data_IF_190758176299
#
_entry.id   IF_190758176299
#
_cell.length_a   1.000
_cell.length_b   1.000
_cell.length_c   1.000
_cell.angle_alpha   90.00
_cell.angle_beta   90.00
_cell.angle_gamma   90.00
#
_symmetry.space_group_name_H-M   'P 1'
#
loop_
_entity.id
_entity.type
_entity.pdbx_description
1 polymer ?
#
# COMPACT_ATOMS: atom_id res chain seq x y z
N UNK A 1 -4.47 9.92 20.67
CA UNK A 1 -4.48 8.29 21.09
C UNK A 1 -4.27 7.90 19.94
N UNK A 2 -2.66 7.02 19.38
CA UNK A 2 -2.48 6.59 18.39
C UNK A 2 -2.16 5.10 18.71
N UNK A 3 -2.96 3.74 17.63
CA UNK A 3 -1.87 2.71 17.79
C UNK A 3 -2.05 2.10 19.47
N UNK A 4 -3.19 1.72 19.77
CA UNK A 4 -3.86 1.38 21.36
C UNK A 4 -4.71 -0.06 20.72
N UNK A 5 -4.75 -0.85 21.31
CA UNK A 5 -5.48 -1.97 21.15
C UNK A 5 -6.93 -1.85 22.37
N UNK A 6 -7.50 -0.63 22.08
CA UNK A 6 -8.54 -0.32 22.71
C UNK A 6 -9.98 -0.10 21.79
N UNK A 7 -10.95 -1.45 22.41
CA UNK A 7 -11.80 -1.60 21.69
C UNK A 7 -13.22 -1.02 21.97
N UNK A 8 -14.45 -0.72 21.35
CA UNK A 8 -15.56 -0.63 22.07
C UNK A 8 -16.42 0.52 21.24
N UNK A 9 -17.12 1.28 21.36
CA UNK A 9 -17.70 2.62 21.09
C UNK A 9 -16.82 3.44 21.26
N UNK A 10 -17.06 4.33 20.44
CA UNK A 10 -16.17 5.76 20.69
C UNK A 10 -16.78 6.31 22.02
N UNK A 11 -16.01 6.80 23.39
CA UNK A 11 -16.39 6.94 24.41
C UNK A 11 -17.35 8.23 24.35
N UNK A 12 -18.51 8.17 24.80
CA UNK A 12 -19.68 9.22 25.54
C UNK A 12 -19.16 10.50 26.35
N UNK A 13 -18.27 9.88 27.06
CA UNK A 13 -17.63 11.14 27.93
C UNK A 13 -17.34 11.49 27.91
N UNK A 14 -16.47 11.56 26.84
CA UNK A 14 -16.07 12.60 26.44
C UNK A 14 -16.34 14.09 26.35
N UNK A 15 -17.96 14.03 25.97
CA UNK A 15 -18.63 15.17 25.89
C UNK A 15 -18.11 15.95 27.33
N UNK A 16 -17.81 15.66 28.17
CA UNK A 16 -18.01 16.40 29.90
C UNK A 16 -16.46 16.83 29.93
N UNK A 17 -15.94 17.02 28.59
CA UNK A 17 -14.33 17.64 28.54
C UNK A 17 -14.46 18.85 27.83
N UNK A 18 -15.43 19.74 28.42
CA UNK A 18 -15.78 21.26 27.15
C UNK A 18 -14.58 22.03 26.94
N UNK A 19 -13.51 22.07 27.84
CA UNK A 19 -12.18 22.68 27.58
C UNK A 19 -11.07 21.78 26.52
N UNK A 20 -11.36 20.86 26.46
CA UNK A 20 -10.73 20.01 25.14
C UNK A 20 -10.49 21.06 23.64
N UNK A 21 -9.09 21.02 23.57
CA UNK A 21 -8.61 21.63 22.52
C UNK A 21 -7.86 20.68 21.28
N UNK A 22 -7.46 19.68 21.89
CA UNK A 22 -6.75 18.61 20.65
C UNK A 22 -7.77 17.47 21.06
N UNK A 23 -8.77 16.88 19.94
CA UNK A 23 -8.89 15.22 20.24
C UNK A 23 -8.30 14.72 19.36
N UNK A 24 -7.40 13.36 19.12
CA UNK A 24 -7.17 12.70 18.26
C UNK A 24 -7.26 11.07 18.54
N UNK A 25 -8.02 10.40 18.00
CA UNK A 25 -7.79 8.91 18.26
C UNK A 25 -7.98 8.31 16.58
N UNK A 26 -6.70 7.79 16.27
CA UNK A 26 -6.61 6.80 15.33
C UNK A 26 -5.73 5.41 15.47
N UNK A 27 -6.47 4.67 14.44
CA UNK A 27 -5.58 3.07 14.70
C UNK A 27 -6.23 2.77 16.04
N UNK A 28 -7.71 2.63 16.35
CA UNK A 28 -7.93 1.86 17.63
C UNK A 28 -9.06 1.21 17.29
N UNK A 29 -9.43 -0.36 17.84
CA UNK A 29 -10.53 -0.71 17.39
C UNK A 29 -12.08 -0.34 17.68
N UNK A 30 -11.97 1.33 17.69
CA UNK A 30 -13.56 1.75 17.94
C UNK A 30 -14.36 1.58 16.79
N UNK A 31 -15.68 1.71 17.42
CA UNK A 31 -16.67 1.80 16.68
C UNK A 31 -17.82 2.41 16.18
N UNK A 32 -18.63 2.69 15.68
CA UNK A 32 -19.26 4.02 15.14
C UNK A 32 -20.79 3.79 16.26
N UNK A 33 -21.50 5.02 15.92
CA UNK A 33 -21.51 6.20 15.36
C UNK A 33 -20.44 6.87 16.42
N UNK A 34 -19.90 8.37 15.63
CA UNK A 34 -19.84 9.42 16.39
C UNK A 34 -20.77 9.84 17.23
N UNK A 35 -20.49 9.89 18.66
CA UNK A 35 -21.80 10.22 19.68
C UNK A 35 -22.08 11.81 19.26
N UNK A 36 -23.20 12.55 18.84
CA UNK A 36 -23.79 13.88 18.87
C UNK A 36 -23.27 14.59 19.95
N UNK A 37 -23.12 13.61 20.96
CA UNK A 37 -22.86 14.36 22.23
C UNK A 37 -21.37 15.37 22.72
N UNK A 38 -20.96 15.08 20.50
CA UNK A 38 -19.56 15.67 20.45
C UNK A 38 -19.70 16.81 20.60
N UNK A 39 -21.06 17.56 19.90
CA UNK A 39 -21.52 18.78 19.71
C UNK A 39 -21.13 19.80 21.06
N UNK A 40 -21.13 19.03 22.12
CA UNK A 40 -20.18 20.01 23.41
C UNK A 40 -19.26 20.33 23.31
N UNK A 41 -17.92 20.28 22.28
CA UNK A 41 -16.57 19.95 22.63
C UNK A 41 -16.61 21.30 21.82
N UNK A 42 -17.19 22.70 21.70
CA UNK A 42 -17.11 24.05 21.00
C UNK A 42 -15.85 24.78 21.03
N UNK A 43 -14.48 24.12 21.72
CA UNK A 43 -13.06 25.23 22.14
C UNK A 43 -12.37 23.40 21.32
N UNK A 44 -12.70 23.13 20.41
CA UNK A 44 -11.84 21.93 19.56
C UNK A 44 -11.10 23.29 18.48
N UNK A 45 -10.09 22.74 18.64
CA UNK A 45 -8.91 23.69 17.40
C UNK A 45 -8.45 21.94 16.40
N UNK A 46 -8.33 21.08 16.66
CA UNK A 46 -8.16 19.96 16.57
C UNK A 46 -9.15 18.64 16.90
N UNK A 47 -9.80 18.04 15.45
CA UNK A 47 -10.34 16.68 15.51
C UNK A 47 -10.19 15.84 14.85
N UNK A 48 -9.30 14.37 14.76
CA UNK A 48 -8.47 13.90 14.28
C UNK A 48 -9.12 12.23 14.35
N UNK A 49 -10.34 11.86 14.07
CA UNK A 49 -10.34 10.52 14.10
C UNK A 49 -10.77 9.55 13.33
N UNK A 50 -10.04 8.93 13.02
CA UNK A 50 -10.26 7.58 12.20
C UNK A 50 -10.24 6.19 12.11
N UNK A 51 -10.50 5.59 11.25
CA UNK A 51 -10.67 3.88 10.89
C UNK A 51 -11.23 3.41 12.01
N UNK A 52 -12.51 4.20 12.37
CA UNK A 52 -13.35 3.74 13.48
C UNK A 52 -14.61 3.32 12.56
N UNK A 53 -14.78 1.84 13.01
CA UNK A 53 -15.56 0.72 12.58
C UNK A 53 -16.91 0.70 12.76
N UNK A 54 -17.59 0.23 11.47
CA UNK A 54 -19.41 0.45 11.90
C UNK A 54 -19.97 1.41 10.61
N UNK A 55 -21.23 1.30 10.11
CA UNK A 55 -21.58 1.87 9.24
C UNK A 55 -22.23 3.06 10.06
N UNK A 56 -23.31 4.16 8.89
CA UNK A 56 -24.35 5.50 9.60
C UNK A 56 -24.08 5.87 10.87
N UNK A 57 -22.79 6.65 10.56
CA UNK A 57 -22.24 7.72 10.89
C UNK A 57 -22.87 8.60 10.51
N UNK A 58 -23.30 9.57 10.90
CA UNK A 58 -23.68 11.35 10.63
C UNK A 58 -23.13 12.55 10.48
N UNK A 59 -23.59 13.65 10.02
CA UNK A 59 -23.10 14.85 10.61
C UNK A 59 -23.60 15.29 12.11
N UNK A 60 -24.25 14.49 12.65
CA UNK A 60 -25.06 15.03 14.11
C UNK A 60 -24.39 15.60 15.09
N UNK A 61 -23.22 15.58 15.24
CA UNK A 61 -21.81 15.61 16.16
C UNK A 61 -21.38 17.03 15.65
N UNK A 62 -21.66 17.64 14.55
CA UNK A 62 -21.01 19.11 14.17
C UNK A 62 -21.75 19.73 15.10
N UNK A 63 -20.88 20.81 15.57
CA UNK A 63 -21.57 21.90 16.67
C UNK A 63 -20.61 23.38 16.06
N UNK A 64 -21.00 24.95 15.89
CA UNK A 64 -20.29 24.90 16.30
C UNK A 64 -18.40 25.64 16.66
N UNK A 65 -17.90 25.76 15.71
CA UNK A 65 -16.42 25.09 16.09
C UNK A 65 -15.51 25.99 15.19
N UNK A 66 -15.97 26.95 15.51
CA UNK A 66 -15.05 28.40 15.02
C UNK A 66 -13.59 28.34 15.33
N UNK A 67 -13.13 27.71 16.54
CA UNK A 67 -11.75 27.82 16.49
C UNK A 67 -10.97 26.26 15.56
N UNK A 68 -12.24 25.52 15.28
CA UNK A 68 -11.48 24.52 14.49
C UNK A 68 -10.73 24.85 13.56
N UNK A 69 -9.04 24.54 13.45
CA UNK A 69 -8.38 23.99 12.49
C UNK A 69 -8.17 23.04 11.69
N UNK A 70 -8.13 21.87 11.99
CA UNK A 70 -7.80 20.77 11.66
C UNK A 70 -9.22 20.04 11.74
N UNK A 71 -9.76 19.34 11.15
CA UNK A 71 -11.13 18.29 11.06
C UNK A 71 -10.41 17.19 9.68
N UNK A 72 -10.05 15.88 10.69
CA UNK A 72 -9.91 14.64 9.95
C UNK A 72 -11.35 13.87 10.35
N UNK A 73 -11.78 13.06 9.54
CA UNK A 73 -12.80 12.11 9.37
C UNK A 73 -12.73 10.67 8.98
N UNK A 74 -11.39 10.58 8.28
CA UNK A 74 -11.28 9.43 7.62
C UNK A 74 -11.71 8.08 8.27
N UNK A 75 -12.38 7.54 7.13
CA UNK A 75 -12.99 6.46 7.14
C UNK A 75 -13.31 5.82 8.69
N UNK A 76 -14.44 6.90 8.55
CA UNK A 76 -15.33 6.96 9.97
C UNK A 76 -16.83 6.43 9.86
N UNK A 77 -16.65 5.47 8.51
CA UNK A 77 -18.47 5.33 7.92
C UNK A 77 -19.27 6.37 7.64
N UNK A 78 -18.89 7.52 7.44
CA UNK A 78 -19.28 8.74 7.59
C UNK A 78 -20.79 8.04 6.29
N UNK A 79 -21.68 8.62 6.47
CA UNK A 79 -22.86 8.65 4.87
C UNK A 79 -23.61 9.96 5.25
N UNK A 80 -24.61 10.32 3.74
CA UNK A 80 -25.63 11.47 3.64
C UNK A 80 -24.51 12.66 2.98
N UNK A 81 -24.99 13.17 2.81
CA UNK A 81 -23.95 14.57 2.27
C UNK A 81 -23.83 15.26 3.31
N UNK A 82 -23.13 16.38 3.12
CA UNK A 82 -22.12 17.72 3.93
C UNK A 82 -23.11 18.52 4.29
N UNK A 83 -23.46 19.21 5.53
CA UNK A 83 -24.05 20.17 5.43
C UNK A 83 -24.16 21.11 5.04
N UNK A 84 -24.97 22.21 4.83
CA UNK A 84 -25.08 23.19 3.88
C UNK A 84 -24.48 24.57 4.73
N UNK A 85 -24.20 24.77 5.73
CA UNK A 85 -23.68 25.93 6.42
C UNK A 85 -22.73 25.13 8.01
N UNK A 86 -21.04 25.09 7.32
CA UNK A 86 -20.39 24.58 8.61
C UNK A 86 -19.76 25.70 9.52
N UNK A 87 -19.87 25.79 10.77
CA UNK A 87 -19.83 26.62 11.64
C UNK A 87 -18.31 26.50 11.87
N UNK A 88 -16.95 26.37 10.94
CA UNK A 88 -15.65 26.38 10.79
C UNK A 88 -15.15 26.85 10.26
N UNK A 89 -15.02 28.42 10.30
CA UNK A 89 -14.11 29.48 9.51
C UNK A 89 -12.85 29.57 10.01
N UNK A 90 -12.15 28.73 10.16
CA UNK A 90 -10.85 28.67 10.81
C UNK A 90 -9.93 27.75 10.21
N UNK A 91 -10.89 26.92 9.51
CA UNK A 91 -10.52 25.32 8.73
C UNK A 91 -9.67 25.77 7.70
N UNK A 92 -8.40 24.87 8.31
CA UNK A 92 -7.19 24.83 7.04
C UNK A 92 -6.99 23.39 6.35
N UNK A 93 -6.93 22.78 7.54
CA UNK A 93 -7.27 21.43 6.74
C UNK A 93 -8.30 20.08 7.01
N UNK A 94 -9.06 19.75 6.13
CA UNK A 94 -10.10 19.15 5.86
C UNK A 94 -10.05 17.14 5.30
N UNK A 95 -10.36 16.71 5.77
CA UNK A 95 -10.16 15.00 5.40
C UNK A 95 -10.96 14.57 5.89
N UNK A 96 -11.68 13.45 4.58
CA UNK A 96 -13.29 12.54 5.04
C UNK A 96 -12.92 11.49 3.64
N UNK A 97 -11.26 11.08 3.69
CA UNK A 97 -11.21 9.99 2.79
C UNK A 97 -12.14 8.91 3.39
N UNK A 98 -12.06 8.15 2.50
CA UNK A 98 -12.60 6.74 2.60
C UNK A 98 -13.67 6.58 3.40
N UNK A 99 -14.85 7.28 2.93
CA UNK A 99 -16.30 7.50 3.83
C UNK A 99 -17.56 7.26 2.91
N UNK A 100 -18.63 6.97 2.86
CA UNK A 100 -19.78 6.79 1.83
C UNK A 100 -20.32 8.12 2.21
N UNK A 101 -19.77 9.25 1.86
CA UNK A 101 -20.31 10.54 1.40
C UNK A 101 -21.33 10.59 0.24
N UNK A 102 -22.16 11.53 0.27
CA UNK A 102 -22.92 11.75 -1.32
C UNK A 102 -23.43 13.26 -1.48
N UNK A 103 -23.65 13.56 -2.79
CA UNK A 103 -24.04 15.19 -2.81
C UNK A 103 -23.25 15.82 -3.97
N UNK A 104 -23.40 16.90 -4.41
CA UNK A 104 -22.77 17.33 -5.02
C UNK A 104 -21.19 18.09 -4.70
N UNK A 105 -20.34 18.00 -5.10
CA UNK A 105 -18.77 18.70 -4.98
C UNK A 105 -18.75 20.08 -4.58
N UNK A 106 -19.86 20.88 -4.85
CA UNK A 106 -20.11 22.58 -4.60
C UNK A 106 -19.85 22.13 -3.22
N UNK A 107 -20.60 21.11 -2.35
CA UNK A 107 -20.93 21.20 -0.91
C UNK A 107 -19.96 21.25 -0.32
N UNK A 108 -17.88 21.32 -0.78
CA UNK A 108 -17.02 21.62 0.09
C UNK A 108 -16.48 23.06 0.22
N UNK A 109 -17.45 23.98 -0.88
CA UNK A 109 -17.41 25.75 -1.11
C UNK A 109 -16.99 26.38 -0.09
N UNK A 110 -18.41 25.75 1.60
CA UNK A 110 -18.67 26.48 2.48
C UNK A 110 -17.74 26.00 3.37
N UNK A 111 -16.94 24.80 3.38
CA UNK A 111 -15.34 24.50 3.92
C UNK A 111 -14.11 25.38 3.67
N UNK A 112 -14.35 25.98 2.96
CA UNK A 112 -13.17 26.76 2.22
C UNK A 112 -12.71 28.12 2.63
N UNK A 113 -12.12 28.21 3.38
CA UNK A 113 -11.99 29.66 4.30
C UNK A 113 -10.25 30.38 3.89
N UNK A 114 -9.25 29.88 3.49
CA UNK A 114 -8.19 30.12 3.08
C UNK A 114 -7.71 29.54 1.54
N UNK A 115 -6.79 29.94 1.13
CA UNK A 115 -5.95 30.10 -0.09
C UNK A 115 -4.78 28.40 0.32
N UNK A 116 -4.54 28.56 1.93
CA UNK A 116 -3.63 27.54 2.25
C UNK A 116 -4.41 25.86 2.55
N UNK A 117 -5.12 25.78 1.62
CA UNK A 117 -6.04 24.90 2.72
C UNK A 117 -5.84 23.21 1.54
N UNK A 118 -5.98 22.12 2.57
CA UNK A 118 -5.89 21.17 2.44
C UNK A 118 -6.98 19.85 2.27
N UNK A 119 -7.66 19.47 1.35
CA UNK A 119 -8.72 18.84 0.99
C UNK A 119 -9.00 17.96 0.22
N UNK A 120 -9.32 16.86 1.35
CA UNK A 120 -8.94 15.57 0.92
C UNK A 120 -10.20 14.83 1.23
N UNK A 121 -10.78 14.24 -0.04
CA UNK A 121 -12.36 14.04 0.00
C UNK A 121 -12.17 12.52 -0.78
N UNK A 122 -11.03 11.94 -1.04
CA UNK A 122 -11.00 10.94 -1.88
C UNK A 122 -11.69 9.89 -1.20
N UNK A 123 -12.38 8.60 -2.23
CA UNK A 123 -13.21 7.61 -1.93
C UNK A 123 -14.73 7.67 -0.87
N UNK A 124 -14.77 8.68 -2.00
CA UNK A 124 -16.39 9.09 -1.40
C UNK A 124 -17.37 8.75 -2.79
N UNK A 125 -18.31 8.63 -2.77
CA UNK A 125 -19.59 8.92 -4.14
C UNK A 125 -20.14 10.36 -4.26
N UNK A 126 -19.05 11.41 -3.87
CA UNK A 126 -19.17 12.78 -4.31
C UNK A 126 -19.74 12.73 -5.91
N UNK A 127 -20.36 13.58 -6.24
CA UNK A 127 -21.27 13.79 -7.34
C UNK A 127 -20.64 15.57 -8.09
N UNK A 128 -20.51 15.79 -9.88
CA UNK A 128 -20.78 16.73 -10.24
C UNK A 128 -19.57 17.47 -10.43
N UNK A 129 -19.41 18.59 -10.95
CA UNK A 129 -18.48 18.85 -11.69
C UNK A 129 -17.57 20.27 -10.52
N UNK A 130 -16.51 19.83 -10.52
CA UNK A 130 -15.02 20.49 -9.52
C UNK A 130 -15.46 22.12 -9.97
N UNK A 131 -15.75 22.58 -8.49
CA UNK A 131 -15.57 24.02 -8.85
C UNK A 131 -14.23 24.88 -8.75
N UNK A 132 -13.91 25.34 -9.73
CA UNK A 132 -12.16 26.43 -10.15
C UNK A 132 -12.20 26.57 -8.42
N UNK A 133 -12.93 27.62 -7.94
CA UNK A 133 -12.76 28.23 -6.44
C UNK A 133 -12.08 26.97 -5.39
N UNK A 134 -12.35 25.89 -5.60
CA UNK A 134 -11.91 24.97 -4.73
C UNK A 134 -10.39 24.39 -4.90
N UNK A 135 -9.79 24.38 -6.25
CA UNK A 135 -8.95 23.97 -6.86
C UNK A 135 -7.60 25.14 -6.76
N UNK A 136 -8.56 26.63 -7.30
CA UNK A 136 -7.45 27.71 -7.20
C UNK A 136 -6.44 28.20 -5.62
N UNK A 137 -7.49 27.32 -4.46
CA UNK A 137 -6.69 28.10 -4.05
C UNK A 137 -6.62 26.67 -2.77
N UNK A 138 -6.33 25.74 -3.27
CA UNK A 138 -5.92 24.83 -2.10
C UNK A 138 -4.36 24.08 -2.21
N UNK A 139 -3.70 24.03 -1.39
CA UNK A 139 -1.93 23.42 -1.48
C UNK A 139 -2.35 22.12 -1.63
N UNK A 140 -3.18 20.87 -1.35
CA UNK A 140 -3.69 19.64 -2.26
C UNK A 140 -5.18 19.83 -1.97
N UNK A 141 -5.75 18.71 -3.11
CA UNK A 141 -6.76 19.12 -3.14
C UNK A 141 -7.06 17.31 -3.68
N UNK A 142 -7.57 16.25 -2.96
CA UNK A 142 -7.66 15.23 -3.60
C UNK A 142 -9.12 14.68 -3.62
N UNK A 143 -9.90 14.92 -5.12
CA UNK A 143 -10.66 13.99 -5.33
C UNK A 143 -11.05 12.56 -6.26
N UNK A 144 -9.98 11.97 -5.69
CA UNK A 144 -9.79 10.66 -6.41
C UNK A 144 -10.73 9.56 -5.78
N UNK A 145 -11.41 8.74 -6.94
CA UNK A 145 -12.24 7.87 -6.25
C UNK A 145 -13.74 8.21 -5.93
N UNK A 146 -13.82 9.37 -6.34
CA UNK A 146 -15.16 9.63 -6.50
C UNK A 146 -15.91 9.12 -8.23
N UNK A 147 -16.10 8.61 -8.27
CA UNK A 147 -16.70 8.02 -9.67
C UNK A 147 -17.61 9.10 -10.53
N UNK A 148 -18.64 9.84 -9.99
CA UNK A 148 -19.36 10.30 -10.22
C UNK A 148 -19.38 12.19 -10.45
N UNK A 149 -18.01 12.29 -9.93
CA UNK A 149 -17.27 13.61 -10.56
C UNK A 149 -16.87 13.81 -11.49
N UNK A 150 -17.23 15.05 -12.42
CA UNK A 150 -17.42 14.51 -13.67
C UNK A 150 -16.91 16.48 -14.06
N UNK A 151 -16.99 16.40 -15.35
CA UNK A 151 -17.00 18.27 -15.75
C UNK A 151 -15.69 17.85 -16.55
N UNK A 152 -15.24 19.01 -17.02
CA UNK A 152 -13.94 19.74 -17.48
C UNK A 152 -12.82 19.81 -16.15
N UNK A 153 -11.53 18.98 -16.35
CA UNK A 153 -10.80 19.95 -15.44
C UNK A 153 -10.38 21.35 -15.21
N UNK A 154 -10.63 21.94 -13.75
CA UNK A 154 -10.64 23.69 -13.63
C UNK A 154 -8.96 24.11 -14.38
N UNK A 155 -9.37 25.22 -15.08
CA UNK A 155 -7.84 25.00 -15.99
C UNK A 155 -7.35 26.50 -14.96
N UNK A 156 -5.71 26.35 -15.16
CA UNK A 156 -5.23 27.87 -14.27
C UNK A 156 -4.96 28.52 -15.50
N UNK A 157 -5.32 29.68 -15.74
CA UNK A 157 -4.80 31.14 -16.54
C UNK A 157 -3.68 30.70 -16.77
N UNK A 158 -2.57 30.52 -15.49
CA UNK A 158 -1.12 30.96 -15.96
C UNK A 158 -0.39 29.48 -16.41
N UNK A 159 -1.32 28.39 -16.48
CA UNK A 159 -0.27 26.99 -16.67
C UNK A 159 0.32 26.18 -15.84
N UNK A 160 -0.10 26.76 -14.56
CA UNK A 160 0.25 26.23 -12.94
C UNK A 160 -0.51 24.61 -13.04
N UNK A 161 0.26 23.48 -12.81
CA UNK A 161 -0.28 22.74 -12.91
C UNK A 161 -0.80 22.32 -11.21
N UNK A 162 -2.37 22.24 -10.99
CA UNK A 162 -2.97 22.45 -9.83
C UNK A 162 -2.61 21.20 -9.46
N UNK A 163 -2.15 21.27 -7.84
CA UNK A 163 -1.92 19.94 -6.92
C UNK A 163 -3.36 19.20 -6.49
N UNK A 164 -3.61 18.39 -7.47
CA UNK A 164 -4.79 18.01 -7.74
C UNK A 164 -4.77 16.53 -7.93
N UNK A 165 -5.41 15.54 -7.16
CA UNK A 165 -5.96 14.13 -7.42
C UNK A 165 -7.22 13.77 -8.11
N UNK A 166 -7.45 13.41 -8.76
CA UNK A 166 -8.44 12.87 -9.90
C UNK A 166 -8.19 11.74 -10.19
N UNK A 167 -7.46 10.95 -10.06
CA UNK A 167 -7.62 9.48 -10.15
C UNK A 167 -9.30 8.72 -10.00
N UNK A 168 -9.31 8.03 -10.79
CA UNK A 168 -11.19 7.11 -10.69
C UNK A 168 -11.47 8.20 -11.12
N UNK A 169 -11.67 9.47 -11.10
CA UNK A 169 -12.96 10.12 -11.14
C UNK A 169 -13.36 10.21 -12.65
N UNK A 170 -14.22 10.35 -13.70
CA UNK A 170 -14.95 10.63 -14.59
C UNK A 170 -14.60 12.42 -15.10
N UNK A 171 -13.82 12.60 -14.22
CA UNK A 171 -13.31 14.40 -14.80
C UNK A 171 -12.45 14.15 -16.35
N UNK A 172 -12.82 15.35 -17.05
CA UNK A 172 -12.41 15.59 -18.51
C UNK A 172 -11.25 16.26 -18.24
N UNK A 173 -9.75 15.69 -18.46
CA UNK A 173 -8.57 16.10 -18.82
C UNK A 173 -7.76 16.45 -19.91
N UNK A 174 -8.99 16.54 -21.02
CA UNK A 174 -8.43 16.40 -22.81
C UNK A 174 -7.92 17.75 -22.65
N UNK A 175 -8.38 18.80 -22.33
CA UNK A 175 -7.94 19.64 -22.78
C UNK A 175 -6.38 20.72 -21.79
N UNK A 176 -5.82 19.57 -20.59
CA UNK A 176 -4.62 20.21 -20.16
C UNK A 176 -4.05 18.85 -20.21
N UNK A 177 -4.02 18.01 -20.31
CA UNK A 177 -2.93 16.68 -20.68
C UNK A 177 -2.85 16.07 -22.03
N UNK A 178 -1.36 15.76 -22.31
CA UNK A 178 -1.49 15.29 -23.17
C UNK A 178 -2.01 14.11 -23.66
N UNK A 179 -2.22 13.77 -25.13
CA UNK A 179 -3.24 12.47 -25.48
C UNK A 179 -2.25 11.00 -24.75
N UNK A 180 -1.21 10.66 -24.69
CA UNK A 180 -0.96 9.67 -24.70
C UNK A 180 -0.93 9.30 -23.10
N UNK A 181 -0.66 10.26 -22.10
CA UNK A 181 -1.10 10.37 -20.60
C UNK A 181 -2.77 9.98 -20.64
N UNK A 182 -3.41 10.54 -21.49
CA UNK A 182 -4.89 10.40 -21.51
C UNK A 182 -4.87 8.94 -21.94
N UNK A 183 -4.50 8.46 -23.01
CA UNK A 183 -5.08 7.00 -22.90
C UNK A 183 -4.88 6.29 -21.56
N UNK A 184 -3.76 6.46 -20.98
CA UNK A 184 -3.12 5.50 -20.09
C UNK A 184 -4.00 5.96 -19.04
N UNK A 185 -4.89 6.93 -18.77
CA UNK A 185 -5.93 7.13 -17.67
C UNK A 185 -7.11 6.16 -18.05
N UNK A 186 -7.09 7.06 -19.15
CA UNK A 186 -8.53 5.82 -19.87
C UNK A 186 -8.97 4.55 -19.31
N UNK A 187 -7.24 3.91 -19.94
CA UNK A 187 -7.10 2.32 -19.57
C UNK A 187 -7.58 2.30 -18.35
N UNK A 188 -6.67 3.12 -16.95
CA UNK A 188 -7.39 2.97 -15.99
C UNK A 188 -8.89 2.92 -15.73
N UNK A 189 -9.75 3.66 -16.10
CA UNK A 189 -11.38 3.69 -16.13
C UNK A 189 -11.73 2.48 -16.94
N UNK A 190 -11.72 1.88 -17.29
CA UNK A 190 -12.07 0.99 -18.45
C UNK A 190 -12.51 1.47 -19.95
N UNK A 191 -12.06 2.89 -19.87
CA UNK A 191 -12.76 3.18 -21.48
C UNK A 191 -11.70 2.81 -22.42
N UNK A 192 -10.75 2.71 -22.60
CA UNK A 192 -10.12 2.50 -23.82
C UNK A 192 -9.08 1.33 -23.33
N UNK A 193 -8.55 0.40 -22.75
CA UNK A 193 -7.82 -0.35 -22.50
C UNK A 193 -8.16 -1.49 -23.74
N UNK A 194 -8.04 -1.26 -24.73
CA UNK A 194 -8.25 -1.93 -26.30
C UNK A 194 -7.00 -2.17 -26.62
N UNK A 195 -6.25 -3.37 -26.22
CA UNK A 195 -5.19 -4.44 -26.86
C UNK A 195 -4.06 -4.14 -27.95
N UNK A 196 -5.34 -3.24 -29.11
CA UNK A 196 -4.75 -2.93 -30.84
C UNK A 196 -3.91 -1.80 -30.49
N UNK A 197 -3.83 -1.10 -29.53
CA UNK A 197 -2.93 0.06 -29.63
C UNK A 197 -1.68 0.40 -28.68
N UNK A 198 -1.30 -1.03 -27.77
CA UNK A 198 -0.02 -0.99 -27.08
C UNK A 198 0.64 -1.98 -28.04
N UNK A 199 1.26 -0.91 -28.99
CA UNK A 199 1.91 -2.32 -30.09
C UNK A 199 2.71 -3.58 -29.23
N UNK A 200 3.05 -3.52 -27.61
CA UNK A 200 3.80 -4.54 -27.37
C UNK A 200 3.58 -4.60 -25.85
N UNK A 201 2.60 -5.35 -25.48
CA UNK A 201 2.00 -5.90 -24.19
C UNK A 201 3.27 -5.92 -23.07
N UNK A 202 3.48 -4.97 -22.23
CA UNK A 202 4.62 -5.60 -21.23
C UNK A 202 4.15 -7.20 -20.88
N UNK A 203 5.45 -7.42 -20.66
CA UNK A 203 5.78 -8.92 -19.88
C UNK A 203 6.06 -8.91 -18.56
N UNK A 204 6.91 -7.87 -18.40
CA UNK A 204 7.77 -7.36 -16.90
C UNK A 204 7.89 -5.80 -17.03
N UNK A 205 7.71 -5.48 -15.51
CA UNK A 205 8.03 -3.97 -15.36
C UNK A 205 8.84 -4.02 -14.45
N UNK A 206 9.36 -2.97 -13.80
CA UNK A 206 10.20 -2.87 -12.85
C UNK A 206 10.27 -1.54 -12.24
N UNK A 207 9.98 -0.55 -11.06
CA UNK A 207 9.93 0.65 -11.02
C UNK A 207 11.02 1.27 -9.78
N UNK A 208 11.65 2.25 -10.16
CA UNK A 208 12.42 2.77 -9.14
C UNK A 208 11.71 3.60 -7.80
N UNK A 209 11.04 3.38 -6.72
CA UNK A 209 10.03 4.44 -6.07
C UNK A 209 10.68 5.59 -5.63
N UNK A 210 10.60 6.96 -6.03
CA UNK A 210 10.96 8.14 -5.60
C UNK A 210 12.31 7.98 -6.00
N UNK A 211 12.99 6.89 -7.06
CA UNK A 211 14.25 7.13 -7.28
C UNK A 211 14.34 7.02 -9.20
N UNK A 212 15.61 7.79 -9.89
CA UNK A 212 15.38 7.91 -11.42
C UNK A 212 16.03 6.67 -11.53
N UNK A 213 16.20 6.38 -12.81
CA UNK A 213 15.63 5.35 -13.59
C UNK A 213 17.64 4.55 -13.61
N UNK A 214 17.08 3.31 -13.28
CA UNK A 214 18.39 2.63 -12.87
C UNK A 214 18.78 0.96 -13.33
N UNK A 215 19.65 0.45 -13.71
CA UNK A 215 19.88 -0.73 -14.24
C UNK A 215 20.86 -1.51 -13.13
N UNK A 216 19.83 -2.94 -13.21
CA UNK A 216 20.60 -3.52 -11.80
C UNK A 216 20.79 -5.20 -12.92
N UNK A 217 22.13 -5.88 -12.78
CA UNK A 217 22.66 -6.93 -13.69
C UNK A 217 23.34 -7.91 -12.90
N UNK A 218 21.95 -8.60 -12.16
CA UNK A 218 22.09 -9.80 -11.32
C UNK A 218 20.81 -10.62 -11.05
N UNK A 219 20.13 -11.87 -11.48
CA UNK A 219 20.85 -12.66 -12.43
C UNK A 219 20.61 -12.54 -14.05
N UNK A 220 19.62 -11.74 -13.79
CA UNK A 220 18.77 -10.90 -15.28
C UNK A 220 19.16 -9.27 -15.25
N UNK A 221 19.71 -8.65 -16.27
CA UNK A 221 19.01 -7.39 -16.28
C UNK A 221 17.92 -6.78 -16.15
N UNK A 222 17.83 -6.29 -15.32
CA UNK A 222 16.15 -5.76 -15.01
C UNK A 222 16.37 -3.96 -14.35
N UNK A 223 15.98 -3.26 -15.62
CA UNK A 223 15.92 -1.64 -15.56
C UNK A 223 14.93 -1.58 -14.64
N UNK A 224 15.07 -0.84 -13.50
CA UNK A 224 13.87 -0.09 -13.28
C UNK A 224 14.09 1.27 -13.37
N UNK A 225 12.32 2.02 -13.74
CA UNK A 225 11.99 2.67 -14.75
C UNK A 225 12.09 4.14 -13.65
N UNK A 226 11.75 5.18 -13.71
CA UNK A 226 12.33 6.25 -12.93
C UNK A 226 10.96 6.57 -11.98
N UNK A 227 10.43 6.88 -11.31
CA UNK A 227 9.66 7.60 -10.20
C UNK A 227 9.88 8.69 -9.41
N UNK A 228 10.72 9.62 -10.07
CA UNK A 228 11.08 10.43 -8.70
C UNK A 228 10.71 11.96 -8.52
N UNK A 229 9.10 12.02 -9.50
CA UNK A 229 8.36 13.30 -9.47
C UNK A 229 7.72 13.66 -8.18
N UNK A 230 8.00 14.84 -7.79
CA UNK A 230 7.46 15.57 -6.40
C UNK A 230 5.58 15.35 -6.86
N UNK A 231 5.20 14.94 -5.74
CA UNK A 231 3.30 14.89 -5.83
C UNK A 231 3.01 16.29 -5.24
N UNK A 232 3.84 16.33 -3.96
CA UNK A 232 3.02 17.42 -3.35
C UNK A 232 1.88 16.74 -2.43
N UNK A 233 1.17 17.33 -1.63
CA UNK A 233 0.25 16.82 -0.80
C UNK A 233 -0.83 15.69 -1.33
N UNK A 234 -1.04 15.76 -2.78
CA UNK A 234 -1.98 15.51 -3.72
C UNK A 234 -1.89 15.53 -4.94
N UNK A 235 -1.72 14.11 -5.76
CA UNK A 235 -1.14 14.33 -7.26
C UNK A 235 -0.74 12.96 -7.70
N UNK A 236 -0.93 12.45 -9.08
CA UNK A 236 0.17 11.34 -9.58
C UNK A 236 0.52 12.14 -10.90
N UNK A 237 0.62 10.73 -10.97
CA UNK A 237 2.60 10.94 -12.72
C UNK A 237 1.99 9.88 -13.10
N UNK A 238 1.72 10.10 -14.44
CA UNK A 238 1.73 9.01 -15.51
C UNK A 238 3.12 8.77 -16.10
N UNK A 239 3.63 7.72 -16.47
CA UNK A 239 4.93 7.93 -17.40
C UNK A 239 4.23 6.36 -18.30
N UNK A 240 4.36 7.13 -19.09
CA UNK A 240 4.03 6.64 -20.92
C UNK A 240 4.69 5.32 -21.73
N UNK A 241 6.35 5.77 -21.10
CA UNK A 241 7.29 4.95 -21.96
C UNK A 241 7.57 3.64 -21.03
N UNK A 242 6.50 3.70 -19.51
CA UNK A 242 7.10 2.39 -19.09
C UNK A 242 5.36 1.96 -18.73
N UNK A 243 4.48 2.53 -19.18
CA UNK A 243 2.81 2.05 -18.78
C UNK A 243 2.63 1.99 -17.84
N UNK A 244 2.81 3.12 -16.70
CA UNK A 244 2.75 2.85 -15.13
C UNK A 244 2.19 4.10 -14.60
N UNK A 245 1.34 4.45 -13.80
CA UNK A 245 0.55 5.59 -13.04
C UNK A 245 1.11 5.46 -11.88
N UNK A 246 1.12 6.53 -10.87
CA UNK A 246 1.93 6.17 -9.47
C UNK A 246 0.80 8.01 -8.95
N UNK A 247 -0.02 7.51 -7.67
CA UNK A 247 -0.76 7.72 -7.03
C UNK A 247 -0.11 8.77 -5.62
N UNK A 248 -0.07 9.77 -5.03
CA UNK A 248 0.10 10.22 -3.63
C UNK A 248 -1.16 11.02 -3.22
N UNK A 249 -1.21 10.94 -1.76
CA UNK A 249 -2.57 11.41 -1.31
C UNK A 249 -1.68 11.19 0.16
N UNK A 250 -1.89 12.85 1.18
CA UNK A 250 -1.60 12.94 2.24
C UNK A 250 -0.76 13.76 2.21
N UNK A 251 -0.68 14.68 3.36
CA UNK A 251 -0.02 15.74 3.54
C UNK A 251 -0.25 15.73 5.37
N UNK A 252 1.03 15.86 6.34
CA UNK A 252 0.51 15.80 7.86
C UNK A 252 0.00 17.28 8.38
N UNK A 253 -0.51 17.43 9.00
CA UNK A 253 -1.81 18.86 8.81
C UNK A 253 -0.95 19.87 9.89
N UNK A 254 0.19 19.47 10.65
CA UNK A 254 1.04 19.68 11.66
C UNK A 254 2.29 20.20 11.16
N UNK A 255 2.75 19.35 9.91
CA UNK A 255 4.52 19.76 9.29
C UNK A 255 4.39 18.99 7.98
N UNK A 256 5.74 19.57 7.67
CA UNK A 256 5.87 18.99 6.01
C UNK A 256 6.07 17.53 5.73
N UNK A 257 5.29 17.22 4.67
CA UNK A 257 5.79 15.65 4.37
C UNK A 257 6.27 15.30 3.24
N UNK A 258 7.81 14.77 3.24
CA UNK A 258 8.38 15.32 2.04
C UNK A 258 7.97 14.19 0.67
N UNK A 259 6.77 13.52 0.95
CA UNK A 259 6.59 12.44 -0.27
C UNK A 259 7.55 11.65 -1.35
N UNK A 260 8.79 12.13 -0.93
CA UNK A 260 9.97 11.07 -0.94
C UNK A 260 11.16 11.12 -0.14
N UNK A 261 11.92 10.01 0.21
CA UNK A 261 12.67 9.74 1.66
C UNK A 261 14.04 9.44 0.87
N UNK A 262 15.07 10.17 1.38
CA UNK A 262 16.49 9.16 0.77
C UNK A 262 17.43 9.15 2.39
N UNK A 263 18.41 8.49 2.15
CA UNK A 263 19.60 8.32 2.81
C UNK A 263 20.78 7.78 2.40
N UNK A 264 21.69 8.51 2.76
CA UNK A 264 23.16 8.27 2.10
C UNK A 264 24.06 7.26 2.61
N UNK A 265 23.36 6.81 3.56
CA UNK A 265 24.04 5.15 4.43
C UNK A 265 23.91 4.27 3.74
N UNK A 266 24.73 3.34 3.81
CA UNK A 266 24.80 2.01 3.01
C UNK A 266 23.84 1.17 3.75
N UNK A 267 22.86 0.26 2.63
CA UNK A 267 21.81 -0.63 2.75
C UNK A 267 22.46 -2.15 3.13
N UNK A 268 23.15 -2.69 4.37
CA UNK A 268 23.55 -3.94 4.24
C UNK A 268 22.65 -4.98 3.67
N UNK A 269 23.40 -6.56 3.23
CA UNK A 269 22.26 -7.35 3.63
C UNK A 269 22.01 -7.83 2.04
N UNK A 270 22.48 -6.50 0.93
CA UNK A 270 21.72 -6.55 -0.32
C UNK A 270 23.05 -6.42 -1.18
N UNK A 271 23.05 -6.76 -2.38
CA UNK A 271 24.15 -6.17 -3.54
C UNK A 271 23.25 -5.20 -4.38
N UNK A 272 22.17 -4.35 -4.09
CA UNK A 272 21.64 -3.51 -4.54
C UNK A 272 21.27 -2.31 -3.83
N UNK A 273 22.52 -1.80 -3.13
CA UNK A 273 22.21 -1.41 -2.21
C UNK A 273 21.82 0.35 -2.09
N UNK A 274 21.52 0.66 -3.57
CA UNK A 274 21.20 1.42 -4.20
C UNK A 274 19.86 2.16 -4.30
N UNK A 275 19.02 0.94 -4.68
CA UNK A 275 17.71 0.33 -4.91
C UNK A 275 16.72 1.02 -3.44
N UNK A 276 17.56 1.29 -2.45
CA UNK A 276 16.88 0.88 -1.21
C UNK A 276 17.52 2.08 -0.30
N UNK A 277 18.05 2.91 -1.09
CA UNK A 277 18.28 4.63 -0.51
C UNK A 277 17.66 5.09 -0.70
N UNK A 278 16.56 5.27 -1.57
CA UNK A 278 15.65 6.38 -1.78
C UNK A 278 13.92 5.65 -1.63
N UNK A 279 13.08 6.09 -1.16
CA UNK A 279 11.35 5.53 -1.01
C UNK A 279 10.80 6.19 -1.34
N UNK A 280 9.77 6.12 -1.98
CA UNK A 280 8.30 6.99 -1.76
C UNK A 280 7.71 6.72 -0.50
N UNK A 281 7.24 7.86 -0.34
CA UNK A 281 6.37 7.69 1.13
C UNK A 281 5.11 8.57 1.25
N UNK A 282 4.20 8.49 1.65
CA UNK A 282 2.92 8.88 2.02
C UNK A 282 2.24 9.12 3.94
N UNK A 283 1.84 9.83 3.84
CA UNK A 283 1.02 9.90 5.23
C UNK A 283 0.13 9.42 5.14
N UNK A 284 -0.42 8.80 3.89
CA UNK A 284 -2.12 7.90 3.83
C UNK A 284 -2.13 7.30 2.86
N UNK A 285 -2.12 7.40 1.92
CA UNK A 285 -1.73 6.18 0.70
C UNK A 285 -1.18 6.65 -0.72
N UNK A 286 -0.47 5.42 -1.06
CA UNK A 286 0.33 5.09 -2.37
C UNK A 286 -0.63 4.80 -3.36
N UNK A 287 -0.70 4.62 -4.44
CA UNK A 287 -1.58 3.48 -5.61
C UNK A 287 -0.33 3.85 -6.99
N UNK A 288 0.08 2.52 -6.96
CA UNK A 288 0.04 2.32 -8.37
C UNK A 288 -0.46 1.10 -8.84
N UNK A 289 -0.43 1.46 -10.76
CA UNK A 289 -1.34 1.26 -11.62
C UNK A 289 -0.17 1.02 -12.39
N UNK A 290 0.02 -0.66 -12.94
CA UNK A 290 1.05 -1.05 -13.73
C UNK A 290 -0.52 -1.37 -15.13
N UNK A 291 -0.13 -0.96 -16.11
CA UNK A 291 -1.53 -1.18 -17.33
C UNK A 291 -0.19 -1.73 -18.61
N UNK A 292 -1.22 -2.09 -19.42
CA UNK A 292 -0.89 -2.81 -20.82
C UNK A 292 -0.32 -3.93 -20.09
N UNK A 293 -0.08 -4.69 -19.29
CA UNK A 293 0.15 -6.51 -18.88
C UNK A 293 -0.50 -7.12 -19.30
N UNK A 294 -0.23 -8.14 -20.09
CA UNK A 294 -0.96 -9.50 -20.51
C UNK A 294 -1.54 -10.03 -19.98
N UNK A 295 -3.43 -10.80 -20.25
CA UNK A 295 -3.54 -11.78 -19.19
C UNK A 295 -2.86 -12.62 -18.83
N UNK A 296 -3.05 -13.26 -17.42
CA UNK A 296 -1.86 -14.35 -17.22
C UNK A 296 -1.44 -14.27 -15.86
N UNK A 297 -0.65 -15.03 -14.80
CA UNK A 297 -0.29 -14.96 -14.00
C UNK A 297 0.70 -14.69 -13.64
N UNK A 298 1.11 -13.88 -12.89
CA UNK A 298 2.33 -12.45 -12.46
C UNK A 298 2.76 -12.75 -10.64
N UNK A 299 4.03 -12.79 -10.97
CA UNK A 299 4.34 -12.78 -9.50
C UNK A 299 5.22 -11.16 -9.31
N UNK A 300 4.69 -10.36 -8.11
CA UNK A 300 4.69 -8.95 -8.25
C UNK A 300 5.47 -9.04 -6.78
N UNK A 301 6.35 -7.86 -6.71
CA UNK A 301 7.83 -7.96 -5.82
C UNK A 301 7.67 -6.39 -5.02
N UNK A 302 7.54 -6.43 -4.27
CA UNK A 302 7.65 -5.33 -3.32
C UNK A 302 8.64 -4.90 -2.28
N UNK A 303 9.72 -4.12 -2.73
CA UNK A 303 10.69 -3.68 -2.00
C UNK A 303 10.91 -2.57 -1.06
N UNK A 304 11.59 -2.77 0.20
CA UNK A 304 11.27 -2.00 2.05
C UNK A 304 12.98 -2.23 2.11
N UNK A 305 12.83 -1.10 2.84
CA UNK A 305 13.61 -0.93 3.93
C UNK A 305 13.62 0.71 4.60
N UNK A 306 13.48 0.09 6.04
CA UNK A 306 13.20 1.13 6.74
C UNK A 306 14.49 2.13 6.89
N UNK A 307 14.52 3.74 6.54
CA UNK A 307 15.03 4.73 6.22
C UNK A 307 14.89 5.87 7.02
N UNK A 308 14.27 5.99 7.33
CA UNK A 308 13.52 6.94 7.90
C UNK A 308 13.53 7.12 9.75
N UNK A 309 13.26 5.97 9.82
CA UNK A 309 12.22 5.47 11.85
C UNK A 309 13.50 4.45 11.71
N UNK A 310 14.75 5.00 12.00
CA UNK A 310 15.91 3.80 12.13
C UNK A 310 16.45 4.01 13.44
N UNK A 311 16.08 4.51 14.44
CA UNK A 311 16.62 5.19 15.87
C UNK A 311 15.43 5.32 16.55
N UNK A 312 15.35 4.99 17.95
CA UNK A 312 14.36 5.81 18.69
C UNK A 312 13.00 4.47 19.01
N UNK A 313 11.96 4.75 19.81
CA UNK A 313 10.72 4.21 19.51
C UNK A 313 9.96 4.13 18.80
N UNK A 314 9.91 4.50 17.56
CA UNK A 314 9.20 4.61 16.60
C UNK A 314 8.60 3.19 15.61
N UNK A 315 7.44 3.29 15.71
CA UNK A 315 7.33 1.93 14.42
C UNK A 315 6.39 2.32 13.05
N UNK A 316 6.54 2.29 11.99
CA UNK A 316 5.83 2.77 10.62
C UNK A 316 5.51 1.31 10.50
N UNK A 317 3.64 1.23 10.46
CA UNK A 317 2.68 0.63 9.82
C UNK A 317 2.08 1.04 8.70
N UNK A 318 2.07 0.03 7.73
CA UNK A 318 0.63 -0.12 6.84
C UNK A 318 0.30 -1.01 6.21
N UNK A 319 -0.57 -0.75 5.87
CA UNK A 319 -1.63 -2.22 5.06
C UNK A 319 -0.95 -1.91 3.33
N UNK A 320 -1.05 -3.62 3.29
CA UNK A 320 -0.79 -3.69 1.68
C UNK A 320 -1.34 -4.44 0.98
N UNK A 321 -2.45 -3.88 -0.05
CA UNK A 321 -2.91 -4.34 -0.89
C UNK A 321 -2.52 -4.94 -2.27
N UNK A 322 -2.89 -5.83 -2.99
CA UNK A 322 -2.55 -5.96 -4.49
C UNK A 322 -4.23 -6.92 -4.98
N UNK A 323 -4.68 -5.88 -6.05
CA UNK A 323 -5.93 -6.13 -6.92
C UNK A 323 -6.61 -6.17 -5.88
N UNK A 324 -6.36 -4.99 -4.65
CA UNK A 324 -8.29 -5.24 -4.01
C UNK A 324 -8.23 -6.10 -3.08
N UNK A 325 -6.91 -6.92 -2.84
CA UNK A 325 -7.14 -7.83 -1.45
C UNK A 325 -5.78 -7.59 -0.63
N UNK A 326 -6.24 -7.58 0.32
CA UNK A 326 -4.99 -7.17 1.51
C UNK A 326 -4.11 -8.29 2.06
N UNK A 327 -3.35 -7.86 1.41
CA UNK A 327 -2.20 -9.26 1.30
C UNK A 327 -1.05 -9.12 2.50
N UNK A 328 -1.39 -7.84 3.43
CA UNK A 328 -0.12 -7.71 4.55
C UNK A 328 -1.23 -6.67 5.40
N UNK A 329 -1.60 -6.93 6.63
CA UNK A 329 -2.40 -6.06 7.45
C UNK A 329 -0.81 -5.75 8.69
N UNK A 330 -0.90 -4.55 8.90
CA UNK A 330 0.13 -3.59 9.89
C UNK A 330 1.25 -4.28 9.19
N UNK A 331 1.76 -4.11 8.17
CA UNK A 331 2.96 -4.30 7.62
C UNK A 331 4.05 -3.57 8.05
N UNK A 332 4.89 -4.32 9.04
CA UNK A 332 6.45 -3.29 9.55
C UNK A 332 7.81 -3.89 9.37
N UNK A 333 8.20 -3.00 8.53
CA UNK A 333 9.35 -3.06 7.65
C UNK A 333 10.58 -3.63 8.27
N UNK A 334 10.77 -2.87 9.80
CA UNK A 334 11.92 -2.84 10.26
C UNK A 334 11.59 -4.53 10.77
N UNK A 335 10.38 -4.44 11.63
CA UNK A 335 10.19 -6.16 12.07
C UNK A 335 10.50 -7.28 10.87
N UNK A 336 10.02 -6.83 9.65
CA UNK A 336 10.06 -8.15 8.40
C UNK A 336 11.82 -8.26 8.04
N UNK A 337 12.50 -7.03 8.45
CA UNK A 337 13.72 -7.26 7.38
C UNK A 337 14.67 -7.07 9.23
N UNK A 338 14.24 -7.68 10.26
CA UNK A 338 15.01 -8.51 11.47
C UNK A 338 15.89 -6.78 11.91
N UNK A 339 15.12 -5.53 11.28
CA UNK A 339 15.79 -4.66 11.94
C UNK A 339 15.97 -3.14 10.91
N UNK A 340 16.22 -1.56 11.10
CA UNK A 340 16.13 -1.18 10.40
C UNK A 340 17.49 -0.63 9.15
N UNK A 341 17.39 -0.14 8.25
CA UNK A 341 18.22 0.04 7.59
C UNK A 341 18.56 -1.63 6.56
N UNK A 342 17.66 -2.32 6.83
CA UNK A 342 17.80 -3.83 6.40
C UNK A 342 17.19 -4.02 5.09
N UNK A 343 17.05 -4.39 3.87
CA UNK A 343 16.40 -5.14 2.44
C UNK A 343 15.30 -5.71 3.42
N UNK A 344 13.93 -5.77 2.75
CA UNK A 344 13.03 -7.01 2.69
C UNK A 344 12.05 -6.94 1.82
N UNK A 345 11.95 -8.49 1.37
CA UNK A 345 11.09 -7.85 -0.03
C UNK A 345 9.74 -8.90 0.19
N UNK A 346 8.35 -8.63 0.09
CA UNK A 346 7.21 -8.89 -0.26
C UNK A 346 6.90 -9.35 -1.63
N UNK A 347 6.88 -10.93 -1.94
CA UNK A 347 6.49 -11.62 -3.23
C UNK A 347 4.89 -12.10 -3.18
N UNK A 348 4.20 -11.32 -3.88
CA UNK A 348 2.92 -12.36 -4.11
C UNK A 348 2.63 -12.46 -5.83
N UNK A 349 1.85 -13.61 -5.69
CA UNK A 349 1.44 -14.12 -7.19
C UNK A 349 0.28 -13.38 -7.23
N UNK A 350 -0.30 -13.23 -8.50
CA UNK A 350 -1.31 -12.66 -9.23
C UNK A 350 -1.92 -12.95 -10.71
N UNK A 351 -3.31 -12.99 -10.92
CA UNK A 351 -3.96 -13.42 -11.96
C UNK A 351 -4.47 -11.85 -12.88
N UNK A 352 -3.86 -11.86 -13.48
CA UNK A 352 -4.07 -10.74 -14.11
C UNK A 352 -5.17 -10.72 -15.35
N UNK A 353 -6.41 -10.35 -15.55
CA UNK A 353 -7.47 -10.54 -16.79
C UNK A 353 -8.08 -9.67 -17.21
N UNK A 354 -7.36 -8.21 -16.85
CA UNK A 354 -8.12 -6.90 -17.10
C UNK A 354 -6.92 -5.93 -17.69
N UNK A 355 -5.90 -6.36 -17.72
CA UNK A 355 -4.37 -6.19 -18.16
C UNK A 355 -4.36 -4.58 -17.48
N UNK A 356 -4.66 -4.54 -15.94
CA UNK A 356 -4.23 -3.71 -14.79
C UNK A 356 -3.99 -4.61 -13.95
N UNK A 357 -2.70 -4.02 -13.06
CA UNK A 357 -2.45 -4.48 -11.78
C UNK A 357 -2.49 -3.31 -11.00
N UNK A 358 -3.24 -3.23 -9.92
CA UNK A 358 -3.17 -2.68 -9.01
C UNK A 358 -2.75 -2.84 -7.65
N UNK A 359 -1.99 -1.79 -6.95
CA UNK A 359 -0.83 -2.01 -6.19
C UNK A 359 -1.26 -0.38 -4.79
N UNK A 360 -1.91 -1.10 -3.74
CA UNK A 360 -2.39 0.11 -3.03
C UNK A 360 -1.55 -0.43 -1.52
N UNK A 361 -0.95 0.79 -0.88
CA UNK A 361 -0.47 0.86 0.27
C UNK A 361 -1.19 2.09 1.20
N UNK A 362 -1.65 1.96 2.39
CA UNK A 362 -2.01 2.94 2.90
C UNK A 362 -1.89 2.64 4.13
N UNK A 363 -1.96 3.73 5.00
CA UNK A 363 -2.09 4.27 6.15
C UNK A 363 -3.43 4.14 7.07
N UNK A 364 -2.94 2.86 8.49
CA UNK A 364 -4.52 2.63 9.17
C UNK A 364 -4.66 3.40 10.01
N UNK A 365 -4.04 4.41 10.31
CA UNK A 365 -3.85 5.28 11.60
C UNK A 365 -2.80 4.45 12.68
N UNK A 366 -2.26 3.31 12.35
CA UNK A 366 -1.60 2.65 13.59
C UNK A 366 -0.06 2.68 13.03
N UNK A 367 0.90 2.57 14.08
CA UNK A 367 2.06 2.85 14.20
C UNK A 367 2.25 4.40 14.90
N UNK A 368 3.66 5.17 14.72
CA UNK A 368 4.13 6.18 15.28
C UNK A 368 3.76 7.54 14.25
N UNK A 369 2.80 8.55 14.64
CA UNK A 369 2.41 9.60 13.72
C UNK A 369 3.79 10.63 13.75
N UNK A 370 4.41 10.51 14.91
CA UNK A 370 5.02 12.02 15.28
C UNK A 370 6.60 11.77 15.35
N UNK A 371 7.52 10.17 14.92
CA UNK A 371 8.40 10.10 14.79
C UNK A 371 9.28 9.10 14.18
N UNK A 372 10.45 10.46 13.59
CA UNK A 372 11.13 10.88 14.02
C UNK A 372 10.67 12.41 13.91
N UNK A 373 9.69 13.10 13.47
CA UNK A 373 9.18 14.01 13.10
C UNK A 373 7.45 13.60 12.43
N UNK A 374 7.17 14.59 12.76
CA UNK A 374 5.33 14.79 11.89
C UNK A 374 5.43 14.56 10.15
N UNK A 375 4.43 14.18 9.97
CA UNK A 375 4.40 13.28 8.87
C UNK A 375 5.75 11.84 8.19
N UNK A 376 6.39 11.15 9.43
CA UNK A 376 6.74 10.43 8.70
C UNK A 376 6.36 9.10 8.80
N UNK A 377 5.29 9.29 8.84
CA UNK A 377 4.07 7.74 9.15
C UNK A 377 3.93 7.43 7.55
N UNK A 378 2.64 6.32 7.59
CA UNK A 378 2.52 5.50 6.83
C UNK A 378 3.48 4.66 5.92
N UNK A 379 2.72 4.85 4.59
CA UNK A 379 3.51 3.43 3.04
C UNK A 379 5.14 4.31 2.76
N UNK A 380 6.15 3.36 3.09
CA UNK A 380 7.14 3.59 2.45
C UNK A 380 7.29 2.42 1.71
N UNK A 381 8.00 2.58 0.38
CA UNK A 381 8.32 1.77 -1.02
C UNK A 381 9.20 1.77 -1.59
N UNK A 382 10.58 1.07 -1.77
CA UNK A 382 11.91 1.50 -2.69
C UNK A 382 11.78 1.06 -4.02
N UNK A 383 10.94 0.33 -4.29
CA UNK A 383 10.84 -0.38 -5.54
C UNK A 383 10.03 -1.38 -6.23
N UNK A 384 9.28 -1.26 -7.03
CA UNK A 384 8.32 -2.76 -7.39
C UNK A 384 9.18 -3.43 -8.51
N UNK A 385 8.72 -4.85 -8.86
CA UNK A 385 9.08 -5.48 -10.14
C UNK A 385 7.97 -6.79 -10.15
N UNK A 386 7.13 -6.69 -11.42
CA UNK A 386 6.75 -7.18 -12.36
C UNK A 386 6.53 -8.23 -13.06
N UNK A 387 6.72 -9.45 -12.82
CA UNK A 387 7.11 -10.80 -14.15
C UNK A 387 6.14 -11.14 -13.90
N UNK A 388 6.45 -12.12 -15.39
CA UNK A 388 5.37 -13.42 -15.62
C UNK A 388 5.87 -14.40 -14.80
N UNK A 389 4.80 -15.23 -13.95
CA UNK A 389 5.03 -16.81 -13.20
C UNK A 389 5.62 -17.37 -14.05
N UNK A 390 7.09 -17.66 -13.39
CA UNK A 390 7.67 -19.13 -14.17
C UNK A 390 7.26 -20.35 -13.27
N UNK A 391 6.57 -21.09 -14.01
CA UNK A 391 6.78 -22.46 -13.87
C UNK A 391 8.02 -23.39 -13.18
N UNK A 392 8.72 -23.34 -12.42
CA UNK A 392 9.68 -23.93 -11.90
C UNK A 392 9.02 -25.38 -12.44
N UNK A 393 8.70 -26.01 -14.03
CA UNK A 393 8.78 -27.26 -14.41
C UNK A 393 10.52 -27.61 -14.60
N UNK A 394 11.37 -27.93 -13.61
CA UNK A 394 12.33 -28.87 -13.57
C UNK A 394 11.76 -29.87 -14.36
N UNK A 395 12.10 -29.48 -16.09
CA UNK A 395 12.40 -30.64 -16.64
C UNK A 395 13.88 -31.21 -16.61
N UNK A 396 14.07 -32.50 -16.20
CA UNK A 396 15.27 -33.15 -16.24
C UNK A 396 16.25 -32.35 -17.07
N UNK A 397 17.33 -32.27 -17.00
CA UNK A 397 18.42 -31.38 -17.80
C UNK A 397 18.55 -32.63 -19.28
N UNK A 398 18.34 -32.18 -20.22
CA UNK A 398 19.02 -32.98 -21.44
C UNK A 398 20.43 -34.00 -20.87
N UNK A 399 20.15 -35.36 -21.25
CA UNK A 399 21.31 -36.23 -21.14
C UNK A 399 22.81 -35.49 -21.74
N UNK A 400 23.38 -34.55 -20.69
CA UNK A 400 24.83 -34.38 -21.46
C UNK A 400 25.28 -35.57 -21.65
N UNK A 401 26.44 -34.93 -22.75
CA UNK A 401 27.15 -36.63 -23.49
C UNK A 401 28.14 -36.59 -22.67
N UNK A 402 28.96 -37.84 -22.28
CA UNK A 402 29.74 -37.82 -21.44
C UNK A 402 31.32 -37.38 -22.23
N UNK A 403 32.52 -36.62 -21.34
CA UNK A 403 33.17 -36.15 -21.35
C UNK A 403 34.38 -37.38 -21.20
N UNK A 404 35.46 -37.51 -22.42
CA UNK A 404 35.89 -38.46 -22.44
C UNK A 404 37.16 -38.38 -21.82
N UNK A 405 37.87 -39.32 -20.87
CA UNK A 405 39.22 -39.73 -20.33
C UNK A 405 38.88 -39.03 -18.99
N UNK A 406 39.27 -39.86 -17.76
CA UNK A 406 40.51 -41.04 -17.60
C UNK A 406 39.48 -42.16 -16.31
N UNK A 407 39.76 -43.43 -17.03
CA UNK A 407 39.95 -44.68 -15.43
C UNK A 407 40.40 -44.34 -14.39
N UNK A 408 40.36 -44.17 -13.49
CA UNK A 408 40.46 -44.98 -12.45
C UNK A 408 39.52 -44.24 -11.36
N UNK A 409 38.28 -44.65 -11.07
CA UNK A 409 37.61 -44.65 -9.74
C UNK A 409 36.24 -45.96 -9.54
N UNK A 410 36.12 -46.07 -10.75
CA UNK A 410 34.88 -47.65 -10.29
C UNK A 410 35.31 -48.53 -9.52
N UNK A 411 36.72 -48.82 -9.07
CA UNK A 411 36.97 -49.93 -8.17
C UNK A 411 36.50 -49.31 -6.88
N UNK A 412 36.51 -48.33 -6.56
CA UNK A 412 35.85 -47.95 -4.94
C UNK A 412 34.50 -48.02 -4.91
N UNK A 413 33.61 -47.80 -5.69
CA UNK A 413 32.22 -47.68 -5.36
C UNK A 413 31.08 -49.02 -5.48
N UNK A 414 31.93 -50.51 -6.19
CA UNK A 414 31.08 -51.70 -6.07
C UNK A 414 31.86 -52.20 -4.51
N UNK A 415 32.71 -52.08 -3.49
CA UNK A 415 33.01 -51.93 -2.73
C UNK A 415 31.93 -51.43 -1.37
N UNK A 416 31.97 -50.53 -1.80
CA UNK A 416 30.81 -49.57 -0.87
C UNK A 416 29.30 -49.99 -1.28
N UNK A 417 28.61 -50.62 -2.64
CA UNK A 417 27.84 -50.78 -2.81
C UNK A 417 27.19 -52.36 -2.05
N UNK A 418 28.21 -53.06 -2.16
CA UNK A 418 28.50 -54.56 -1.55
C UNK A 418 28.21 -54.51 -0.10
N UNK A 419 28.59 -53.59 0.68
CA UNK A 419 28.56 -54.02 2.51
C UNK A 419 27.17 -52.94 2.73
N UNK A 420 26.91 -52.54 1.88
CA UNK A 420 25.53 -51.72 1.78
C UNK A 420 24.36 -53.17 2.56
N UNK A 421 24.96 -53.70 0.94
CA UNK A 421 23.75 -54.61 0.86
C UNK A 421 23.41 -56.04 1.63
N UNK A 422 24.51 -56.36 2.39
CA UNK A 422 24.70 -57.65 2.77
C UNK A 422 24.59 -56.98 4.64
N UNK A 423 24.73 -55.43 5.01
CA UNK A 423 24.11 -55.21 5.98
C UNK A 423 22.57 -55.11 6.22
N UNK A 424 21.60 -54.61 4.92
CA UNK A 424 20.56 -54.68 4.82
C UNK A 424 19.90 -56.24 4.93
N UNK A 425 20.15 -57.12 4.23
CA UNK A 425 20.26 -58.59 4.10
C UNK A 425 20.65 -59.36 5.64
N UNK A 426 21.66 -58.63 6.24
CA UNK A 426 21.53 -59.03 7.95
C UNK A 426 20.78 -58.79 8.87
N UNK A 427 20.27 -57.09 8.71
CA UNK A 427 19.16 -56.78 9.52
C UNK A 427 17.29 -57.32 9.19
N UNK A 428 17.41 -57.39 8.00
CA UNK A 428 16.34 -58.78 7.68
C UNK A 428 15.81 -59.85 8.10
N UNK A 429 17.57 -60.49 8.42
CA UNK A 429 17.60 -61.88 8.70
C UNK A 429 17.33 -61.69 10.49
N UNK A 430 18.18 -61.07 11.13
CA UNK A 430 18.08 -60.49 12.65
C UNK A 430 16.47 -60.58 12.63
N UNK A 431 15.76 -59.49 12.32
CA UNK A 431 14.58 -59.23 12.57
C UNK A 431 13.07 -60.60 12.42
N UNK A 432 13.31 -60.73 11.65
CA UNK A 432 13.06 -62.40 10.87
C UNK A 432 13.21 -63.55 12.14
N UNK A 433 14.70 -63.77 12.56
CA UNK A 433 15.10 -64.59 13.68
C UNK A 433 14.29 -64.20 15.10
N UNK A 434 14.59 -62.56 15.42
CA UNK A 434 13.67 -61.74 16.64
C UNK A 434 12.01 -62.17 16.60
N UNK A 435 11.47 -62.37 15.52
CA UNK A 435 9.99 -62.53 15.30
C UNK A 435 9.63 -64.02 15.66
N UNK A 436 10.17 -64.49 14.76
CA UNK A 436 10.07 -65.95 15.02
C UNK A 436 10.51 -66.63 16.39
N UNK A 437 11.69 -66.25 17.23
CA UNK A 437 11.94 -66.44 18.15
C UNK A 437 10.66 -65.86 19.61
N UNK A 438 9.98 -64.62 19.22
CA UNK A 438 9.00 -63.88 20.17
C UNK A 438 7.62 -64.68 20.04
N UNK A 439 7.62 -65.28 18.66
CA UNK A 439 6.22 -66.12 18.29
C UNK A 439 6.33 -67.54 18.75
N UNK A 440 7.56 -67.89 18.62
CA UNK A 440 7.76 -69.36 19.69
C UNK A 440 7.64 -69.11 21.40
N UNK A 441 8.05 -67.94 21.90
CA UNK A 441 8.11 -67.53 23.28
C UNK A 441 6.35 -67.75 24.17
N UNK A 442 5.80 -67.01 22.53
CA UNK A 442 4.11 -66.87 23.33
C UNK A 442 3.49 -68.04 22.94
N UNK A 443 4.11 -68.84 22.16
CA UNK A 443 3.10 -69.89 21.85
C UNK A 443 3.78 -71.72 22.91
N UNK A 444 4.67 -70.95 23.53
CA UNK A 444 5.27 -72.15 24.59
C UNK A 444 5.26 -71.69 25.79
N UNK A 445 5.01 -70.39 26.75
CA UNK A 445 4.62 -69.60 27.56
C UNK A 445 3.01 -69.80 27.87
N UNK A 446 2.15 -71.04 27.70
CA UNK A 446 0.94 -70.91 27.92
C UNK A 446 0.85 -71.92 29.38
N UNK A 447 1.15 -71.34 30.80
CA UNK A 447 1.12 -72.08 31.70
C UNK A 447 -0.27 -72.58 31.47
N UNK A 448 0.09 -73.94 31.64
CA UNK A 448 -1.19 -74.94 31.95
C UNK A 448 -1.99 -74.72 33.51
N UNK A 449 -3.04 -74.24 33.89
CA UNK A 449 -3.71 -74.47 34.48
C UNK A 449 -2.63 -75.92 35.52
#
# INVERSE_FOLDING_TARGET
MFDNYIEGPVPEFIQNLTNLTDLRMYGMKLHGPIPKAFSNLINLETLMLGDIEGNHSTFDFIADWANLSTLSLRKCGLTGQLPNTPPMSNLTYLDLRSNNLSGPIRLLLPYKNSNDMYIYVGENNFTGEVPSEIVQASVALDVSYNRLVNGPLPNSSDGQKWPINYIGTSIDASGTINSEDLTILNCHRRKECNRNNVTNPATSLAINCAGKQMKYSDPLPTVFSEDSTDLGGAGFHVNTASHWVVSHVGSDPFGKSPGIVSTSQDIPGTNISVLYQTARTSTSALWYYLMGLANGKYTVQLFFAEIVIVDGPGRRLFDIDIQDQNIKKDFDITKEAGGPRRPTNITHEVIIDNSILIIHLYWSGRGTCCIPYKGAYGPLLSAIKVFPFQDLKISPPPPQAPPHSARQDEKRRGVVAGIAALCIAGAVISSSVLYLWWKWVSLVKRPMA
#
